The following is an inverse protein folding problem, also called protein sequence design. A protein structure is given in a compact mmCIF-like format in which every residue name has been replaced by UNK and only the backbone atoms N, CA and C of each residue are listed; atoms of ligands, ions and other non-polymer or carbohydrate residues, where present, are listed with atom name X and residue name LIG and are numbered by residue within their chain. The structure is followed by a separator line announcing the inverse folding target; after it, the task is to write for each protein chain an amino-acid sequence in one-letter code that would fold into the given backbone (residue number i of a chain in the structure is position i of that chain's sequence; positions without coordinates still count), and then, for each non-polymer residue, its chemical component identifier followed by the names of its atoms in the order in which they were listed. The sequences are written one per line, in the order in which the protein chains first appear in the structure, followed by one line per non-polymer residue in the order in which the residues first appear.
data_IF_489527425793
#
_entry.id   IF_489527425793
#
_cell.length_a   1.000
_cell.length_b   1.000
_cell.length_c   1.000
_cell.angle_alpha   90.00
_cell.angle_beta   90.00
_cell.angle_gamma   90.00
#
_symmetry.space_group_name_H-M   'P 1'
#
loop_
_entity.id
_entity.type
_entity.pdbx_description
1 polymer ?
#
# COMPACT_ATOMS: atom_id res chain seq x y z
N UNK A 1 0.67 -1.99 -22.40
CA UNK A 1 0.78 -2.05 -20.88
C UNK A 1 -0.26 -0.57 -20.39
N UNK A 2 -1.49 -0.20 -19.67
CA UNK A 2 -2.09 0.76 -19.51
C UNK A 2 -1.42 1.87 -18.87
N UNK A 3 -2.08 2.76 -18.74
CA UNK A 3 -1.26 4.20 -18.24
C UNK A 3 -1.61 4.19 -17.05
N UNK A 4 -0.25 4.89 -16.25
CA UNK A 4 -1.09 4.93 -14.33
C UNK A 4 -2.39 6.05 -14.29
N UNK A 5 -2.69 6.83 -15.13
CA UNK A 5 -3.42 7.56 -15.25
C UNK A 5 -4.75 6.28 -15.20
N UNK A 6 -5.05 5.59 -15.92
CA UNK A 6 -6.11 4.23 -16.60
C UNK A 6 -5.98 3.28 -14.71
N UNK A 7 -5.00 3.13 -14.11
CA UNK A 7 -4.95 2.81 -12.43
C UNK A 7 -5.77 3.33 -11.63
N UNK A 8 -4.96 5.20 -11.68
CA UNK A 8 -5.85 5.84 -10.79
C UNK A 8 -7.54 5.99 -11.32
N UNK A 9 -8.09 6.09 -12.25
CA UNK A 9 -9.14 6.10 -12.49
C UNK A 9 -9.86 4.99 -12.05
N UNK A 10 -9.65 3.27 -11.56
CA UNK A 10 -10.11 2.74 -11.39
C UNK A 10 -10.15 2.95 -9.40
N UNK A 11 -9.75 4.04 -9.03
CA UNK A 11 -9.78 3.80 -7.45
C UNK A 11 -11.01 4.68 -7.06
N UNK A 12 -11.53 4.00 -6.25
CA UNK A 12 -13.12 4.92 -6.31
C UNK A 12 -13.48 4.84 -4.56
N UNK A 13 -13.25 5.78 -3.88
CA UNK A 13 -13.23 6.00 -2.57
C UNK A 13 -15.02 6.89 -2.58
N UNK A 14 -15.59 6.69 -3.56
CA UNK A 14 -17.03 7.13 -3.27
C UNK A 14 -17.92 5.73 -3.60
N UNK A 15 -17.22 4.56 -3.52
CA UNK A 15 -17.91 3.62 -3.52
C UNK A 15 -18.54 3.35 -2.26
N UNK A 16 -19.77 2.77 -1.46
CA UNK A 16 -20.41 2.26 -0.18
C UNK A 16 -20.12 1.63 0.45
N UNK A 17 -19.52 0.42 -0.38
CA UNK A 17 -18.63 -0.49 0.31
C UNK A 17 -17.19 -0.42 0.92
N UNK A 18 -16.85 0.38 -0.12
CA UNK A 18 -14.88 0.65 -0.25
C UNK A 18 -15.73 1.69 1.74
N UNK A 19 -16.30 2.92 1.11
CA UNK A 19 -16.50 3.80 2.42
C UNK A 19 -16.66 2.87 4.06
N UNK A 20 -18.07 2.27 4.13
CA UNK A 20 -18.08 1.81 5.08
C UNK A 20 -17.45 0.65 5.51
N UNK A 21 -16.29 0.60 4.89
CA UNK A 21 -15.30 -0.81 5.43
C UNK A 21 -14.20 0.35 6.28
N UNK A 22 -13.82 1.80 5.01
CA UNK A 22 -13.03 1.99 5.30
C UNK A 22 -13.51 3.00 6.78
N UNK A 23 -14.64 3.48 7.11
CA UNK A 23 -14.80 3.81 8.46
C UNK A 23 -14.87 2.73 9.59
N UNK A 24 -15.39 1.47 9.23
CA UNK A 24 -15.19 0.76 9.82
C UNK A 24 -13.85 0.10 10.46
N UNK A 25 -12.84 -0.22 10.19
CA UNK A 25 -11.87 -0.44 10.24
C UNK A 25 -11.32 0.90 10.88
N UNK A 26 -11.40 2.19 10.73
CA UNK A 26 -11.20 3.62 11.14
C UNK A 26 -11.75 3.79 12.68
N UNK A 27 -12.81 3.16 13.00
CA UNK A 27 -13.57 3.46 13.81
C UNK A 27 -12.92 2.43 15.13
N UNK A 28 -12.39 1.07 15.07
CA UNK A 28 -11.71 1.02 16.12
C UNK A 28 -10.66 1.33 16.79
N UNK A 29 -10.07 2.58 16.27
CA UNK A 29 -8.70 3.59 16.80
C UNK A 29 -9.50 4.63 16.91
N UNK A 30 -10.53 5.23 16.88
CA UNK A 30 -11.44 6.44 17.23
C UNK A 30 -10.71 7.17 18.42
N UNK A 31 -10.21 6.40 19.21
CA UNK A 31 -9.60 7.14 20.28
C UNK A 31 -8.58 8.21 19.91
N UNK A 32 -8.15 8.04 19.04
CA UNK A 32 -6.96 8.73 18.22
C UNK A 32 -7.18 9.64 17.47
N UNK A 33 -6.55 10.77 17.09
CA UNK A 33 -7.27 12.16 15.96
C UNK A 33 -6.89 11.09 14.53
N UNK A 34 -7.85 11.23 13.69
CA UNK A 34 -8.06 10.63 12.45
C UNK A 34 -7.46 11.55 11.46
N UNK A 35 -6.58 11.13 10.37
CA UNK A 35 -6.04 9.35 10.20
C UNK A 35 -5.14 9.65 11.02
N UNK A 36 -5.00 8.31 11.67
CA UNK A 36 -3.87 7.74 12.17
C UNK A 36 -3.00 6.78 12.22
N UNK A 37 -2.33 6.53 12.55
CA UNK A 37 -1.54 4.88 12.27
C UNK A 37 -1.87 3.94 12.34
N UNK A 38 -3.17 3.87 13.15
CA UNK A 38 -3.28 3.03 13.31
C UNK A 38 -4.69 2.31 12.53
N UNK A 39 -5.00 3.36 12.25
CA UNK A 39 -5.94 3.39 11.06
C UNK A 39 -5.46 2.70 9.79
N UNK A 40 -4.63 3.40 9.45
CA UNK A 40 -3.34 3.21 8.09
C UNK A 40 -3.09 1.61 8.21
N UNK A 41 -2.49 1.44 9.40
CA UNK A 41 -2.24 -0.33 9.79
C UNK A 41 -3.37 -1.18 9.56
N UNK A 42 -4.58 -0.66 10.08
CA UNK A 42 -5.64 -1.64 9.87
C UNK A 42 -5.90 -1.81 8.91
N UNK A 43 -6.35 -0.93 7.72
CA UNK A 43 -6.47 -0.98 6.53
C UNK A 43 -5.70 -2.12 5.69
N UNK A 44 -4.55 -1.63 5.82
CA UNK A 44 -3.12 -2.67 5.28
C UNK A 44 -3.56 -4.36 5.73
N UNK A 45 -3.53 -4.30 7.20
CA UNK A 45 -3.74 -5.59 7.45
C UNK A 45 -4.91 -6.37 7.17
N UNK A 46 -5.94 -6.00 7.45
CA UNK A 46 -7.32 -6.21 6.50
C UNK A 46 -7.26 -6.65 5.33
N UNK A 47 -6.41 -6.03 4.57
CA UNK A 47 -6.34 -6.17 2.46
C UNK A 47 -5.23 -7.47 2.92
N UNK A 48 -4.52 -7.32 3.42
CA UNK A 48 -3.59 -8.10 3.77
C UNK A 48 -4.32 -9.89 4.28
N UNK A 49 -4.82 -10.03 4.84
CA UNK A 49 -5.40 -11.40 5.49
C UNK A 49 -6.99 -11.75 4.95
N UNK A 50 -7.19 -11.01 4.19
CA UNK A 50 -8.91 -11.05 3.77
C UNK A 50 -8.79 -11.29 2.15
N UNK A 51 -7.60 -10.31 1.27
CA UNK A 51 -6.95 -10.56 -0.42
C UNK A 51 -6.48 -11.54 -0.15
N UNK A 52 -6.91 -12.52 -1.29
CA UNK A 52 -5.86 -13.50 -1.28
C UNK A 52 -5.41 -13.72 -2.80
N UNK A 53 -4.21 -13.38 -3.13
CA UNK A 53 -2.78 -13.13 -4.31
C UNK A 53 -3.69 -14.41 -5.59
N UNK A 54 -4.19 -14.40 -6.88
CA UNK A 54 -4.85 -14.37 -7.55
C UNK A 54 -4.47 -13.88 -9.09
N UNK A 55 -3.71 -14.09 -9.83
CA UNK A 55 -3.44 -14.26 -10.97
C UNK A 55 -4.32 -13.94 -12.16
N UNK A 56 -4.16 -12.98 -13.05
CA UNK A 56 -5.15 -13.02 -13.87
C UNK A 56 -5.11 -13.89 -14.58
N UNK A 57 -6.91 -14.00 -15.43
CA UNK A 57 -6.91 -15.05 -15.67
C UNK A 57 -6.50 -15.37 -17.21
N UNK A 58 -6.21 -16.23 -17.81
CA UNK A 58 -5.32 -16.26 -19.14
C UNK A 58 -4.06 -15.39 -19.12
N UNK A 59 -4.00 -14.35 -18.33
CA UNK A 59 -2.24 -13.38 -18.67
C UNK A 59 -3.04 -12.13 -19.64
N UNK A 60 -4.14 -11.52 -19.63
CA UNK A 60 -5.03 -10.84 -19.65
C UNK A 60 -5.65 -9.63 -18.94
N UNK A 61 -4.46 -8.12 -18.46
CA UNK A 61 -5.10 -7.55 -16.99
C UNK A 61 -6.43 -7.31 -17.19
N UNK A 62 -6.55 -7.62 -15.81
CA UNK A 62 -7.98 -7.80 -15.18
C UNK A 62 -7.56 -6.63 -13.72
N UNK A 63 -8.01 -5.16 -13.71
CA UNK A 63 -8.37 -5.21 -13.03
C UNK A 63 -9.81 -5.16 -11.94
N UNK A 64 -10.10 -5.49 -10.78
CA UNK A 64 -11.17 -5.65 -10.77
C UNK A 64 -11.61 -4.20 -9.53
N UNK A 65 -13.24 -3.72 -9.85
CA UNK A 65 -13.53 -2.47 -9.07
C UNK A 65 -13.04 -2.68 -7.68
N UNK A 66 -13.13 -1.87 -6.86
CA UNK A 66 -12.43 -2.07 -5.61
C UNK A 66 -13.54 -2.75 -4.71
N UNK A 67 -14.95 -2.83 -4.66
CA UNK A 67 -16.32 -3.96 -4.45
C UNK A 67 -16.34 -5.00 -4.82
N UNK A 68 -15.77 -5.40 -5.93
CA UNK A 68 -15.65 -6.82 -6.62
C UNK A 68 -14.75 -7.71 -6.08
N UNK A 69 -13.65 -6.84 -5.82
CA UNK A 69 -12.32 -7.25 -5.11
C UNK A 69 -12.79 -7.73 -3.76
N UNK A 70 -13.47 -6.84 -2.63
CA UNK A 70 -14.08 -7.15 -2.06
C UNK A 70 -15.04 -8.65 -1.40
N UNK A 71 -15.75 -8.46 -2.44
CA UNK A 71 -16.78 -9.85 -2.69
C UNK A 71 -16.07 -10.97 -2.45
N UNK A 72 -14.68 -10.76 -3.97
CA UNK A 72 -14.21 -12.11 -4.43
C UNK A 72 -13.20 -12.25 -3.65
N UNK A 73 -12.56 -11.77 -2.71
CA UNK A 73 -11.58 -11.91 -2.37
C UNK A 73 -10.19 -12.29 -3.16
N UNK A 74 -10.22 -12.06 -3.97
CA UNK A 74 -9.15 -12.73 -5.00
C UNK A 74 -8.66 -11.64 -6.39
N UNK A 75 -7.41 -10.96 -6.30
CA UNK A 75 -6.77 -10.56 -7.09
C UNK A 75 -5.18 -10.28 -6.63
N UNK A 76 -4.63 -9.67 -7.96
CA UNK A 76 -3.45 -10.03 -7.75
C UNK A 76 -2.71 -8.09 -7.50
N UNK A 77 -1.53 -8.33 -8.15
CA UNK A 77 -0.85 -6.74 -7.19
C UNK A 77 -1.60 -5.52 -7.55
N UNK A 78 -2.07 -5.27 -8.97
CA UNK A 78 -2.61 -3.82 -9.39
C UNK A 78 -4.52 -4.24 -8.72
N UNK A 79 -5.00 -5.00 -8.68
CA UNK A 79 -6.32 -5.09 -8.19
C UNK A 79 -6.02 -4.73 -6.16
N UNK A 80 -5.13 -5.24 -5.95
CA UNK A 80 -4.91 -4.82 -4.38
C UNK A 80 -4.64 -3.65 -3.84
N UNK A 81 -3.54 -2.87 -4.87
CA UNK A 81 -3.04 -1.58 -5.17
C UNK A 81 -4.12 -0.26 -5.12
N UNK A 82 -5.14 -0.64 -5.77
CA UNK A 82 -6.26 0.01 -6.72
C UNK A 82 -7.73 -0.09 -5.12
N UNK A 83 -7.78 -1.41 -4.32
CA UNK A 83 -8.10 -1.52 -3.27
C UNK A 83 -7.40 -0.62 -1.72
N UNK A 84 -6.20 -0.55 -1.81
CA UNK A 84 -5.42 0.29 -0.47
C UNK A 84 -5.53 1.54 -0.76
N UNK A 85 -5.90 1.70 -2.33
CA UNK A 85 -5.85 3.34 -2.85
C UNK A 85 -7.29 3.49 -2.40
N UNK A 86 -8.32 3.25 -2.69
CA UNK A 86 -9.55 3.35 -2.39
C UNK A 86 -9.92 3.35 -0.80
N UNK A 87 -9.14 2.63 -0.35
CA UNK A 87 -9.95 2.71 0.95
C UNK A 87 -8.83 3.42 1.80
N UNK A 88 -7.63 3.95 1.66
CA UNK A 88 -7.35 4.83 2.07
C UNK A 88 -7.83 6.48 1.96
N UNK A 89 -7.87 6.81 0.59
CA UNK A 89 -8.59 8.18 -0.09
C UNK A 89 -9.70 7.92 0.52
N UNK A 90 -10.71 6.99 0.92
CA UNK A 90 -12.24 7.15 1.84
C UNK A 90 -11.88 8.09 2.75
N UNK A 91 -10.85 8.14 3.42
CA UNK A 91 -10.34 8.30 4.79
C UNK A 91 -9.59 9.34 4.72
N UNK A 92 -9.20 10.09 3.32
CA UNK A 92 -8.54 11.08 3.74
C UNK A 92 -7.33 10.87 3.46
N UNK A 93 -6.66 9.87 3.18
CA UNK A 93 -5.37 9.54 3.62
C UNK A 93 -4.24 9.72 2.01
N UNK A 94 -3.45 10.63 2.25
CA UNK A 94 -2.62 10.79 1.45
C UNK A 94 -2.47 9.48 0.35
N UNK A 95 -2.41 9.09 -0.62
CA UNK A 95 -1.76 8.09 -1.48
C UNK A 95 -1.79 8.26 -2.95
N UNK A 96 -0.66 7.52 -3.39
CA UNK A 96 -0.14 6.68 -4.44
C UNK A 96 -0.03 5.84 -5.05
N UNK A 97 -0.35 5.63 -6.24
CA UNK A 97 0.08 4.00 -7.19
C UNK A 97 1.50 4.35 -7.53
N UNK A 98 2.33 3.20 -7.02
CA UNK A 98 3.44 2.78 -7.79
C UNK A 98 3.54 1.62 -8.42
N UNK A 99 4.02 1.72 -9.55
CA UNK A 99 4.57 1.00 -10.82
C UNK A 99 5.95 0.64 -10.76
N UNK A 100 6.47 -0.31 -10.28
CA UNK A 100 7.96 -0.61 -10.88
C UNK A 100 7.97 -1.79 -11.47
N UNK A 101 9.31 -1.79 -12.33
CA UNK A 101 9.74 -3.09 -13.01
C UNK A 101 11.25 -3.30 -12.20
N UNK A 102 11.65 -4.12 -11.81
CA UNK A 102 12.99 -5.23 -11.57
C UNK A 102 13.91 -5.46 -13.06
N UNK A 103 15.04 -6.07 -13.07
CA UNK A 103 16.03 -6.11 -13.61
C UNK A 103 15.40 -7.60 -14.77
N UNK A 104 14.65 -7.86 -14.28
CA UNK A 104 14.37 -9.13 -15.24
C UNK A 104 13.04 -8.88 -15.79
N UNK A 105 12.61 -7.83 -15.70
CA UNK A 105 11.19 -6.90 -16.63
C UNK A 105 10.08 -7.68 -16.07
N UNK A 106 10.06 -8.16 -14.49
CA UNK A 106 9.21 -8.47 -13.91
C UNK A 106 8.39 -6.89 -13.90
N UNK A 107 6.78 -7.18 -13.61
CA UNK A 107 6.13 -5.84 -13.32
C UNK A 107 5.58 -6.19 -12.29
N UNK A 108 5.68 -5.24 -11.36
CA UNK A 108 4.64 -5.10 -10.07
C UNK A 108 3.79 -3.36 -9.58
N UNK A 109 2.67 -3.34 -8.72
CA UNK A 109 2.04 -2.31 -8.98
C UNK A 109 2.06 -2.45 -7.46
N UNK A 110 1.43 -1.75 -6.47
CA UNK A 110 1.45 -1.73 -4.97
C UNK A 110 0.72 0.10 -4.58
N UNK A 111 0.40 0.05 -3.46
CA UNK A 111 -0.01 1.34 -2.82
C UNK A 111 1.03 2.00 -2.20
N UNK A 112 1.64 3.39 -1.83
CA UNK A 112 1.85 4.05 -0.94
C UNK A 112 1.14 4.91 -0.39
N UNK A 113 1.34 4.71 0.92
CA UNK A 113 0.34 5.96 1.78
C UNK A 113 1.24 6.93 2.94
N UNK A 114 0.74 8.09 3.28
CA UNK A 114 1.37 9.00 4.25
C UNK A 114 0.96 8.38 5.49
N UNK A 115 1.97 8.00 6.32
CA UNK A 115 1.66 7.62 8.20
C UNK A 115 2.13 8.68 8.73
N UNK A 116 1.77 10.31 8.43
CA UNK A 116 2.57 11.65 9.10
C UNK A 116 3.39 11.80 8.44
N UNK A 117 3.99 13.53 9.03
CA UNK A 117 4.78 14.11 9.00
C UNK A 117 6.31 13.70 9.17
N UNK A 118 7.14 14.13 8.24
CA UNK A 118 8.33 13.14 7.88
C UNK A 118 9.62 13.56 9.25
N UNK A 119 8.66 14.65 10.38
CA UNK A 119 9.59 15.19 11.17
C UNK A 119 8.94 14.16 12.77
N UNK A 120 8.06 13.28 12.39
CA UNK A 120 7.28 12.28 13.89
C UNK A 120 7.50 11.04 13.25
N UNK A 121 8.31 10.56 12.06
CA UNK A 121 8.66 9.24 10.90
C UNK A 121 9.14 8.19 12.03
N UNK A 122 9.51 8.71 12.83
CA UNK A 122 10.64 7.63 14.01
C UNK A 122 9.65 7.28 14.86
N UNK A 123 8.73 8.22 15.21
CA UNK A 123 7.55 7.78 15.93
C UNK A 123 6.87 7.24 15.39
N UNK A 124 6.29 7.20 14.45
CA UNK A 124 5.33 6.37 13.53
C UNK A 124 6.13 5.25 13.26
N UNK A 125 7.24 4.68 12.66
CA UNK A 125 7.99 3.47 12.60
C UNK A 125 7.75 2.43 13.87
N UNK A 126 8.49 3.02 14.86
CA UNK A 126 7.96 2.56 16.48
C UNK A 126 6.96 2.25 16.82
N UNK A 127 5.88 3.24 16.65
CA UNK A 127 4.43 2.78 17.08
C UNK A 127 3.78 1.52 15.80
N UNK A 128 4.46 1.27 14.41
CA UNK A 128 3.68 0.56 13.90
C UNK A 128 5.09 -0.89 14.31
N UNK A 129 6.12 -0.98 14.45
CA UNK A 129 7.24 -1.95 14.55
C UNK A 129 6.26 -2.09 15.76
N UNK A 130 5.97 -1.73 17.25
CA UNK A 130 5.99 -2.24 18.53
C UNK A 130 4.44 -3.14 17.83
N UNK A 131 3.31 -2.79 17.31
CA UNK A 131 2.24 -3.00 16.74
C UNK A 131 1.88 -4.69 16.24
N UNK A 132 2.87 -4.55 15.05
CA UNK A 132 3.08 -5.69 14.45
C UNK A 132 3.96 -6.60 15.02
N UNK A 133 4.68 -6.15 15.79
CA UNK A 133 5.58 -7.27 16.69
C UNK A 133 4.44 -7.61 18.16
N UNK A 134 3.65 -6.85 18.08
CA UNK A 134 2.76 -8.01 19.28
C UNK A 134 2.05 -8.85 18.62
N UNK A 135 2.05 -9.23 17.05
CA UNK A 135 1.43 -10.01 16.06
C UNK A 135 1.83 -11.04 15.91
N UNK A 136 3.47 -10.67 15.67
CA UNK A 136 4.04 -12.13 14.88
C UNK A 136 5.84 -12.00 16.01
N UNK A 137 5.74 -13.34 15.87
CA UNK A 137 7.34 -13.68 16.37
C UNK A 137 7.98 -13.69 15.48
N UNK A 138 8.81 -12.38 14.76
CA UNK A 138 9.78 -12.20 14.33
C UNK A 138 10.13 -10.76 13.58
N UNK A 139 11.44 -10.23 13.46
CA UNK A 139 11.64 -9.07 13.09
C UNK A 139 10.63 -8.47 12.36
N UNK A 140 10.02 -7.40 12.78
CA UNK A 140 9.82 -6.38 11.74
C UNK A 140 10.53 -5.13 11.29
N UNK A 141 10.79 -4.37 10.20
CA UNK A 141 11.15 -3.24 10.00
C UNK A 141 9.98 -2.44 9.09
N UNK A 142 9.85 -1.06 9.72
CA UNK A 142 8.67 -0.77 8.72
C UNK A 142 9.60 0.67 8.97
N UNK A 143 9.40 1.04 7.27
CA UNK A 143 10.36 1.84 6.65
C UNK A 143 9.24 2.73 5.76
N UNK A 144 10.06 3.95 5.12
CA UNK A 144 9.25 5.01 4.24
C UNK A 144 10.55 4.81 3.34
N UNK A 145 10.26 5.34 1.69
CA UNK A 145 10.65 5.82 0.68
C UNK A 145 10.31 6.95 0.54
N UNK A 146 11.99 7.60 0.59
CA UNK A 146 11.95 9.37 -0.29
C UNK A 146 12.21 8.86 -1.73
N UNK A 147 11.67 9.20 -3.13
CA UNK A 147 12.47 8.96 -4.42
C UNK A 147 12.87 10.55 -4.36
N UNK A 148 13.90 10.66 -5.43
CA UNK A 148 14.20 11.53 -5.58
C UNK A 148 13.25 12.65 -6.58
N UNK A 149 12.88 13.63 -6.18
CA UNK A 149 11.72 14.63 -6.12
C UNK A 149 10.78 14.89 -5.57
N UNK A 150 10.55 13.57 -4.46
CA UNK A 150 9.46 13.81 -3.81
C UNK A 150 9.91 14.40 -2.67
N UNK A 151 9.09 15.70 -2.05
CA UNK A 151 8.83 16.71 -0.86
C UNK A 151 8.52 15.63 0.23
N UNK A 152 7.62 14.42 0.31
CA UNK A 152 7.99 13.21 1.47
C UNK A 152 8.17 12.07 1.11
N UNK A 153 8.79 11.60 1.84
CA UNK A 153 9.08 10.08 1.63
C UNK A 153 7.61 9.04 2.22
N UNK A 154 7.15 8.37 1.45
CA UNK A 154 5.79 7.61 1.61
C UNK A 154 6.08 6.14 1.83
N UNK A 155 5.12 5.46 2.83
CA UNK A 155 5.13 4.57 3.39
C UNK A 155 4.67 3.25 2.24
N UNK A 156 5.17 2.07 1.82
CA UNK A 156 5.18 1.12 0.94
C UNK A 156 3.49 0.52 1.62
N UNK A 157 2.71 0.14 0.93
CA UNK A 157 1.46 -0.55 1.37
C UNK A 157 1.02 -1.29 0.67
N UNK A 158 2.11 -2.48 0.37
CA UNK A 158 2.54 -3.59 -0.49
C UNK A 158 1.96 -5.02 0.37
N UNK A 159 0.72 -5.53 -0.17
CA UNK A 159 0.09 -7.02 0.61
C UNK A 159 0.65 -8.18 0.07
N UNK A 160 1.19 -8.13 -0.84
CA UNK A 160 1.47 -9.06 -2.47
C UNK A 160 2.98 -9.37 -2.20
N UNK A 161 4.08 -8.49 -1.84
CA UNK A 161 5.31 -8.70 -1.34
C UNK A 161 5.78 -8.38 0.14
N UNK A 162 4.71 -7.88 0.46
CA UNK A 162 5.35 -7.32 1.81
C UNK A 162 4.25 -7.93 3.10
N UNK A 163 4.65 -8.22 4.34
CA UNK A 163 4.14 -8.84 5.31
C UNK A 163 2.93 -7.58 6.51
N UNK A 164 3.83 -6.30 6.51
CA UNK A 164 3.13 -5.32 6.78
C UNK A 164 3.61 -4.27 5.95
N UNK A 165 2.58 -3.08 6.73
CA UNK A 165 2.84 -1.31 6.41
C UNK A 165 4.32 -1.51 6.75
N UNK A 166 4.92 -0.76 5.46
CA UNK A 166 5.84 -0.29 5.26
C UNK A 166 7.05 -1.14 5.60
N UNK A 167 7.01 -2.86 5.29
CA UNK A 167 7.86 -3.83 4.52
C UNK A 167 8.21 -3.57 3.11
N UNK A 168 9.58 -3.11 3.30
CA UNK A 168 10.01 -3.32 1.69
C UNK A 168 10.95 -4.05 1.31
N UNK A 169 10.79 -5.67 2.50
CA UNK A 169 11.72 -6.52 1.84
C UNK A 169 11.43 -7.22 0.72
N UNK A 170 9.96 -7.91 0.45
CA UNK A 170 9.41 -8.45 -0.59
C UNK A 170 10.18 -7.57 -2.25
N UNK A 171 9.99 -6.20 -2.05
CA UNK A 171 10.47 -5.37 -2.98
C UNK A 171 11.71 -5.74 -3.87
N UNK A 172 12.73 -6.06 -2.15
CA UNK A 172 14.56 -5.87 -2.45
C UNK A 172 14.40 -7.34 -3.10
N UNK A 173 13.80 -8.44 -2.27
CA UNK A 173 14.44 -9.49 -2.72
C UNK A 173 14.00 -9.56 -3.99
N UNK A 174 12.84 -9.33 -4.63
CA UNK A 174 12.79 -9.21 -6.07
C UNK A 174 13.31 -8.41 -6.80
N UNK A 175 14.07 -7.54 -6.24
CA UNK A 175 14.56 -6.75 -6.78
C UNK A 175 14.11 -5.43 -7.30
N UNK A 176 13.53 -5.09 -6.86
CA UNK A 176 12.54 -3.97 -7.59
C UNK A 176 13.62 -2.47 -6.67
N UNK A 177 13.79 -2.33 -5.86
CA UNK A 177 14.34 -1.76 -5.12
C UNK A 177 15.68 -1.96 -4.26
N UNK A 178 16.92 -1.42 -4.65
CA UNK A 178 18.38 -1.88 -3.77
C UNK A 178 18.08 -0.91 -2.55
N UNK A 179 19.02 -1.05 -1.53
CA UNK A 179 18.80 -0.58 -0.44
C UNK A 179 20.65 0.18 -0.79
N UNK A 180 20.33 1.16 -0.73
CA UNK A 180 21.45 2.20 -0.45
C UNK A 180 21.54 3.20 0.70
N UNK A 181 23.11 4.16 1.19
CA UNK A 181 23.08 4.63 2.18
C UNK A 181 22.09 5.90 2.29
N UNK A 182 21.54 6.37 1.47
CA UNK A 182 20.66 7.24 1.45
C UNK A 182 19.40 6.98 1.69
N UNK A 183 19.03 5.43 1.60
CA UNK A 183 17.58 5.44 1.81
C UNK A 183 17.57 4.04 0.20
N UNK A 184 16.43 3.85 -0.17
CA UNK A 184 16.09 2.99 -1.32
C UNK A 184 15.59 3.65 -3.03
N UNK A 185 16.57 2.99 -3.77
CA UNK A 185 16.25 3.68 -5.09
C UNK A 185 16.31 2.51 -5.99
N UNK A 186 14.66 2.45 -6.72
CA UNK A 186 13.77 1.69 -7.95
C UNK A 186 14.98 2.22 -8.83
N UNK A 187 14.64 0.60 -9.41
CA UNK A 187 15.50 0.61 -11.00
C UNK A 187 14.50 1.03 -11.50
N UNK A 188 13.28 0.95 -11.84
CA UNK A 188 12.22 1.19 -12.82
C UNK A 188 11.00 1.56 -12.29
N UNK A 189 10.59 2.88 -12.01
CA UNK A 189 8.94 3.39 -11.05
C UNK A 189 8.49 4.27 -11.67
N UNK A 190 7.11 4.71 -11.37
CA UNK A 190 6.28 5.35 -11.98
C UNK A 190 5.39 5.51 -10.75
N UNK A 191 5.06 6.90 -10.70
CA UNK A 191 3.76 7.05 -9.60
C UNK A 191 3.15 8.08 -10.24
N UNK A 192 1.82 7.69 -9.46
CA UNK A 192 0.72 8.97 -9.75
C UNK A 192 -0.12 9.13 -7.89
N UNK A 193 -0.05 10.40 -7.69
CA UNK A 193 -0.79 10.61 -6.45
C UNK A 193 -2.59 10.63 -7.42
N UNK A 194 -3.50 9.81 -6.00
CA UNK A 194 -4.76 9.50 -6.45
C UNK A 194 -5.54 11.06 -5.66
N UNK A 195 -4.97 10.87 -4.24
CA UNK A 195 -5.66 12.53 -4.07
C UNK A 195 -4.36 13.70 -3.40
#
# INVERSE_FOLDING_TARGET
MKSLDWFASKVDDSDLEVQRLADELAAEWDEWPSPNTYQIGGIFEYVYENITYSPDPGGELYVSDPAELLETEKGDCDCQAVLLASLYSALDVPVRLTYCRNREREEHMFAETWCGHSSQWEKTAETLTDWYHSKVDRFVWVTQILRRGDEIAWVPADTTTGQHLGDPSGLIEAGFIDETPSGFDFYDAHTIRVN
#
